data_IF_492947102297
#
_entry.id   IF_492947102297
#
_cell.length_a   1.000
_cell.length_b   1.000
_cell.length_c   1.000
_cell.angle_alpha   90.00
_cell.angle_beta   90.00
_cell.angle_gamma   90.00
#
_symmetry.space_group_name_H-M   'P 1'
#
loop_
_entity.id
_entity.type
_entity.pdbx_description
1 polymer ?
#
# COMPACT_ATOMS: atom_id res chain seq x y z
N UNK A 1 -8.69 -31.02 17.34
CA UNK A 1 -7.83 -29.57 17.77
C UNK A 1 -6.51 -29.05 18.01
N UNK A 2 -6.03 -29.82 18.92
CA UNK A 2 -4.63 -30.05 18.97
C UNK A 2 -4.03 -31.16 18.44
N UNK A 3 -4.60 -32.13 17.76
CA UNK A 3 -3.11 -32.58 17.07
C UNK A 3 -2.72 -32.22 15.58
N UNK A 4 -3.97 -31.63 14.92
CA UNK A 4 -4.13 -31.07 13.42
C UNK A 4 -3.04 -30.02 14.07
N UNK A 5 -3.11 -28.50 14.96
CA UNK A 5 -2.75 -27.80 15.13
C UNK A 5 -0.97 -28.06 15.14
N UNK A 6 -0.70 -29.43 15.84
CA UNK A 6 0.58 -29.71 16.27
C UNK A 6 1.20 -30.54 14.80
N UNK A 7 0.16 -31.11 14.10
CA UNK A 7 1.39 -30.87 12.41
C UNK A 7 0.36 -30.13 11.89
N UNK A 8 0.79 -29.54 11.50
CA UNK A 8 0.87 -28.13 11.10
C UNK A 8 1.94 -27.44 11.52
N UNK A 9 2.39 -26.89 12.72
CA UNK A 9 3.42 -26.56 13.61
C UNK A 9 4.20 -27.43 12.83
N UNK A 10 4.60 -28.40 13.37
CA UNK A 10 5.92 -29.60 12.48
C UNK A 10 6.10 -29.34 11.01
N UNK A 11 4.92 -29.53 10.27
CA UNK A 11 5.10 -29.23 8.81
C UNK A 11 5.79 -27.64 8.28
N UNK A 12 5.15 -26.52 9.11
CA UNK A 12 5.73 -24.94 9.15
C UNK A 12 7.20 -25.42 10.13
N UNK A 13 7.72 -25.72 10.62
CA UNK A 13 8.93 -25.85 11.54
C UNK A 13 9.98 -26.32 10.20
N UNK A 14 9.18 -28.21 9.44
CA UNK A 14 10.51 -28.81 8.01
C UNK A 14 10.50 -27.39 7.22
N UNK A 15 9.67 -26.55 6.40
CA UNK A 15 9.15 -25.94 5.26
C UNK A 15 9.89 -25.12 5.84
N UNK A 16 10.12 -24.05 6.66
CA UNK A 16 11.06 -22.84 7.00
C UNK A 16 12.42 -23.26 6.90
N UNK A 17 12.65 -24.19 8.00
CA UNK A 17 13.83 -24.81 7.51
C UNK A 17 14.44 -25.38 6.52
N UNK A 18 14.26 -25.84 5.87
CA UNK A 18 14.43 -26.21 4.36
C UNK A 18 14.50 -25.22 3.25
N UNK A 19 13.36 -24.11 3.43
CA UNK A 19 14.10 -23.11 2.32
C UNK A 19 14.89 -22.05 3.15
N UNK A 20 15.11 -22.03 3.86
CA UNK A 20 16.34 -20.99 5.29
C UNK A 20 14.87 -20.04 5.12
N UNK A 21 14.43 -19.45 6.29
CA UNK A 21 13.44 -18.69 6.10
C UNK A 21 12.87 -18.59 7.51
N UNK A 22 13.58 -17.37 8.16
CA UNK A 22 13.19 -16.85 9.43
C UNK A 22 11.08 -16.89 9.89
N UNK A 23 11.51 -17.90 11.06
CA UNK A 23 10.19 -17.70 11.30
C UNK A 23 10.08 -17.92 12.89
N UNK A 24 9.03 -16.96 13.46
CA UNK A 24 8.67 -16.33 14.73
C UNK A 24 7.44 -17.19 15.53
N UNK A 25 7.14 -17.17 16.26
CA UNK A 25 5.89 -17.21 17.38
C UNK A 25 5.53 -16.58 18.44
N UNK A 26 4.57 -16.52 18.73
CA UNK A 26 3.88 -15.24 20.04
C UNK A 26 3.82 -14.08 19.69
N UNK A 27 4.12 -13.50 18.31
CA UNK A 27 4.32 -12.36 17.97
C UNK A 27 2.62 -11.75 18.10
N UNK A 28 2.77 -10.43 18.01
CA UNK A 28 0.88 -9.88 18.21
C UNK A 28 0.96 -8.89 17.01
N UNK A 29 -0.23 -8.87 16.44
CA UNK A 29 -0.53 -7.50 15.39
C UNK A 29 -0.60 -6.30 15.90
N UNK A 30 -0.19 -6.01 17.21
CA UNK A 30 0.18 -4.67 18.39
C UNK A 30 1.86 -4.51 17.91
N UNK A 31 2.33 -5.47 17.78
CA UNK A 31 3.84 -5.25 17.32
C UNK A 31 4.45 -4.69 15.69
N UNK A 32 3.16 -5.42 14.97
CA UNK A 32 3.53 -5.33 13.81
C UNK A 32 2.69 -4.30 13.05
N UNK A 33 1.95 -3.84 13.45
CA UNK A 33 0.86 -2.41 13.22
C UNK A 33 1.22 -1.48 13.45
N UNK A 34 1.03 -0.07 12.32
CA UNK A 34 0.98 1.23 12.94
C UNK A 34 0.07 1.85 14.30
N UNK A 35 -1.12 0.68 13.91
CA UNK A 35 -2.70 1.12 15.19
C UNK A 35 -1.64 0.51 16.56
N UNK A 36 -0.37 -0.64 16.56
CA UNK A 36 -0.40 -1.03 17.37
C UNK A 36 -1.15 -1.59 18.64
N UNK A 37 -2.87 -2.27 17.64
CA UNK A 37 -3.38 -2.94 18.49
C UNK A 37 -3.57 -4.44 17.74
N UNK A 38 -4.20 -5.09 18.20
CA UNK A 38 -4.34 -6.47 17.55
C UNK A 38 -3.59 -7.62 18.47
N UNK A 39 -4.47 -8.87 18.29
CA UNK A 39 -4.19 -10.09 19.03
C UNK A 39 -3.03 -10.97 18.68
N UNK A 40 -2.53 -12.37 18.90
CA UNK A 40 -1.77 -13.26 19.02
C UNK A 40 -1.80 -13.40 17.60
N UNK A 41 -0.75 -14.30 16.53
CA UNK A 41 -0.72 -14.62 15.88
C UNK A 41 0.38 -15.51 15.68
N UNK A 42 0.11 -17.29 15.24
CA UNK A 42 0.94 -18.34 15.49
C UNK A 42 1.94 -18.45 14.81
N UNK A 43 2.01 -17.49 13.84
CA UNK A 43 3.39 -18.04 12.92
C UNK A 43 3.36 -16.49 11.66
N UNK A 44 4.57 -15.81 12.06
CA UNK A 44 5.53 -14.84 11.47
C UNK A 44 6.63 -15.73 10.59
N UNK A 45 5.90 -15.36 9.00
CA UNK A 45 7.01 -15.68 8.50
C UNK A 45 7.69 -14.82 7.71
N UNK A 46 9.03 -14.95 7.81
CA UNK A 46 9.63 -13.67 6.84
C UNK A 46 10.74 -13.84 5.93
N UNK A 47 9.87 -14.03 4.44
CA UNK A 47 11.22 -14.51 3.45
C UNK A 47 12.04 -12.61 3.11
N UNK A 48 13.44 -13.39 2.28
CA UNK A 48 14.19 -12.18 2.70
C UNK A 48 14.18 -11.79 1.00
N UNK A 49 14.01 -12.99 0.10
CA UNK A 49 14.13 -12.65 -1.25
C UNK A 49 12.96 -12.85 -1.81
N UNK A 50 12.44 -12.73 -2.94
CA UNK A 50 11.35 -12.78 -4.17
C UNK A 50 11.14 -14.65 -4.56
N UNK A 51 12.16 -14.88 -4.38
CA UNK A 51 12.32 -16.29 -4.94
C UNK A 51 11.73 -17.28 -3.49
N UNK A 52 12.13 -17.04 -2.31
CA UNK A 52 11.65 -17.36 -0.64
C UNK A 52 10.01 -16.77 -0.96
N UNK A 53 9.93 -16.58 -0.73
CA UNK A 53 8.31 -15.22 -0.79
C UNK A 53 7.67 -16.53 -1.60
N UNK A 54 7.94 -16.73 -3.29
CA UNK A 54 7.17 -17.61 -3.87
C UNK A 54 7.10 -18.90 -3.13
N UNK A 55 8.34 -19.75 -2.98
CA UNK A 55 8.29 -20.80 -2.71
C UNK A 55 7.41 -21.23 -1.49
N UNK A 56 8.14 -20.19 -0.32
CA UNK A 56 6.55 -20.46 0.89
C UNK A 56 5.39 -20.41 0.59
N UNK A 57 5.24 -19.51 -0.32
CA UNK A 57 3.52 -19.55 -0.39
C UNK A 57 3.21 -20.89 -1.22
N UNK A 58 4.00 -21.36 -2.12
CA UNK A 58 3.49 -22.80 -2.63
C UNK A 58 3.31 -23.62 -1.74
N UNK A 59 4.43 -24.29 -0.91
CA UNK A 59 4.38 -24.76 0.38
C UNK A 59 3.22 -25.10 1.20
N UNK A 60 2.59 -23.48 1.54
CA UNK A 60 1.58 -22.96 2.48
C UNK A 60 -0.16 -23.69 1.72
N UNK A 61 -0.11 -23.34 0.07
CA UNK A 61 -0.65 -23.78 -0.34
C UNK A 61 -0.54 -25.14 -0.96
N UNK A 62 -0.11 -25.70 -0.63
CA UNK A 62 0.28 -27.12 -1.30
C UNK A 62 -0.48 -28.15 0.03
N UNK A 63 0.39 -27.73 1.58
CA UNK A 63 -0.41 -27.89 2.79
C UNK A 63 -1.27 -27.27 3.47
N UNK A 64 -2.41 -26.57 2.21
CA UNK A 64 -3.86 -25.81 2.83
C UNK A 64 -3.54 -25.02 4.60
N UNK A 65 -2.46 -24.54 4.53
CA UNK A 65 -2.50 -23.49 5.56
C UNK A 65 -2.79 -21.98 5.03
N UNK A 66 -3.50 -21.24 5.67
CA UNK A 66 -4.18 -20.27 5.12
C UNK A 66 -2.66 -19.16 5.65
N UNK A 67 -3.06 -18.01 5.05
CA UNK A 67 -2.02 -17.00 5.11
C UNK A 67 -2.03 -15.52 4.99
N UNK A 68 -1.67 -14.83 5.20
CA UNK A 68 -1.90 -13.07 4.77
C UNK A 68 -0.23 -12.62 4.73
N UNK A 69 -0.18 -11.63 3.53
CA UNK A 69 0.98 -10.78 3.19
C UNK A 69 0.91 -9.73 4.77
N UNK A 70 1.79 -9.49 4.76
CA UNK A 70 1.72 -8.25 5.68
C UNK A 70 3.02 -7.49 4.68
N UNK A 71 3.19 -6.18 4.62
CA UNK A 71 3.89 -5.06 4.43
C UNK A 71 4.06 -4.73 6.20
N UNK A 72 4.18 -3.03 5.94
CA UNK A 72 4.56 -2.51 7.23
C UNK A 72 3.43 -2.21 7.64
N UNK A 73 2.31 -2.93 8.35
CA UNK A 73 0.99 -2.60 8.74
C UNK A 73 0.45 -1.76 8.80
N UNK A 74 0.56 -0.38 8.32
CA UNK A 74 0.31 0.87 7.93
C UNK A 74 -1.12 0.91 7.46
N UNK A 75 -2.16 0.15 7.25
CA UNK A 75 -3.52 0.21 6.69
C UNK A 75 -3.75 -1.09 7.28
N UNK A 76 -3.48 -1.41 8.43
CA UNK A 76 -4.30 -2.84 8.52
C UNK A 76 -4.81 -2.76 10.37
N UNK A 77 -5.80 -2.95 10.63
CA UNK A 77 -6.46 -3.21 11.64
C UNK A 77 -7.01 -4.82 11.87
N UNK A 78 -6.69 -5.59 12.59
CA UNK A 78 -6.45 -6.60 13.19
C UNK A 78 -7.33 -6.58 14.38
N UNK A 79 -8.22 -7.51 14.47
CA UNK A 79 -8.74 -7.57 15.89
C UNK A 79 -8.14 -8.42 16.99
N UNK A 80 -8.45 -8.31 18.45
CA UNK A 80 -7.82 -8.77 19.48
C UNK A 80 -7.91 -10.08 19.68
N UNK A 81 -8.48 -10.74 18.88
CA UNK A 81 -8.52 -12.40 18.90
C UNK A 81 -7.23 -13.23 18.59
N UNK A 82 -7.33 -14.81 18.70
CA UNK A 82 -6.00 -15.69 18.44
C UNK A 82 -5.89 -15.90 16.62
N UNK A 83 -4.96 -15.10 15.59
CA UNK A 83 -5.15 -15.42 14.77
C UNK A 83 -4.52 -16.90 14.10
N UNK A 84 -5.31 -17.63 13.52
CA UNK A 84 -4.74 -18.88 13.35
C UNK A 84 -4.19 -19.34 12.24
N UNK A 85 -3.97 -18.08 10.97
CA UNK A 85 -2.99 -18.04 10.09
C UNK A 85 -1.74 -17.97 10.45
N UNK A 86 -0.81 -17.98 8.94
CA UNK A 86 0.44 -17.62 8.76
C UNK A 86 0.43 -16.07 8.84
N UNK A 87 1.44 -15.24 8.99
CA UNK A 87 1.43 -14.10 8.74
C UNK A 87 3.09 -13.63 8.17
N UNK A 88 2.69 -13.56 6.73
CA UNK A 88 4.20 -13.48 5.34
C UNK A 88 4.70 -12.13 5.83
N UNK A 89 5.60 -12.24 6.11
CA UNK A 89 5.97 -10.74 6.39
C UNK A 89 7.16 -10.41 5.50
N UNK A 90 6.88 -9.40 4.80
CA UNK A 90 7.93 -8.83 3.63
C UNK A 90 8.63 -7.58 3.66
N UNK A 91 8.19 -6.84 5.02
CA UNK A 91 9.74 -6.47 5.92
C UNK A 91 10.73 -6.19 5.61
N UNK A 92 11.29 -7.84 5.60
CA UNK A 92 12.87 -8.22 5.47
C UNK A 92 12.93 -8.41 3.89
N UNK A 93 11.95 -8.27 3.29
CA UNK A 93 12.24 -8.53 1.99
C UNK A 93 12.41 -7.42 1.02
N UNK A 94 14.04 -6.33 1.62
CA UNK A 94 13.96 -5.09 1.26
C UNK A 94 14.74 -4.79 -0.26
N UNK A 95 15.38 -5.82 -0.45
CA UNK A 95 15.96 -5.64 -2.06
C UNK A 95 16.76 -4.59 -2.40
N UNK A 96 17.31 -4.50 -3.14
CA UNK A 96 17.65 -3.65 -4.13
C UNK A 96 16.92 -2.81 -5.26
N UNK A 97 17.53 -1.61 -5.09
CA UNK A 97 16.49 -0.93 -6.07
C UNK A 97 17.67 -0.73 -7.38
N UNK A 98 17.09 -1.06 -8.51
CA UNK A 98 18.00 -1.01 -9.37
C UNK A 98 17.37 0.19 -10.57
N UNK A 99 17.99 0.37 -11.16
CA UNK A 99 17.67 1.75 -12.11
C UNK A 99 18.37 1.36 -13.52
N UNK A 100 17.24 1.50 -13.97
CA UNK A 100 17.89 0.95 -16.00
C UNK A 100 16.88 2.07 -16.60
N UNK A 101 17.42 3.45 -16.79
CA UNK A 101 17.37 4.62 -17.95
C UNK A 101 16.10 5.13 -16.84
N UNK A 102 14.46 5.14 -17.50
CA UNK A 102 13.69 5.27 -16.78
C UNK A 102 12.74 4.17 -15.87
N UNK A 103 13.20 3.12 -16.47
CA UNK A 103 13.11 1.77 -15.10
C UNK A 103 13.47 1.24 -14.07
N UNK A 104 13.02 1.29 -13.37
CA UNK A 104 13.37 1.18 -11.55
C UNK A 104 12.57 0.40 -10.87
N UNK A 105 13.36 -0.97 -11.17
CA UNK A 105 13.21 -2.42 -10.47
C UNK A 105 12.97 -2.05 -8.69
N UNK A 106 11.78 -2.94 -8.21
CA UNK A 106 11.71 -2.87 -6.83
C UNK A 106 11.05 -3.91 -5.98
N UNK A 107 11.94 -4.00 -5.03
CA UNK A 107 10.87 -5.47 -4.14
C UNK A 107 9.81 -5.03 -3.36
N UNK A 108 8.78 -5.78 -3.09
CA UNK A 108 7.68 -5.31 -2.40
C UNK A 108 7.63 -4.80 -0.97
N UNK A 109 8.64 -5.65 -0.54
CA UNK A 109 8.99 -4.98 0.86
C UNK A 109 9.58 -3.65 1.33
N UNK A 110 10.06 -3.08 -0.11
CA UNK A 110 10.84 -1.65 -0.34
C UNK A 110 9.91 -0.20 0.64
N UNK A 111 10.45 0.32 1.07
CA UNK A 111 9.84 1.38 1.83
C UNK A 111 9.33 2.59 0.59
N UNK A 112 7.52 2.48 0.89
CA UNK A 112 7.58 3.83 -0.21
C UNK A 112 8.36 5.28 0.00
N UNK A 113 8.16 5.39 0.77
CA UNK A 113 8.66 6.84 1.48
C UNK A 113 10.13 7.03 0.64
N UNK A 114 10.86 5.74 1.02
CA UNK A 114 12.18 5.59 1.03
C UNK A 114 12.62 5.83 -1.15
N UNK A 115 11.76 4.80 -1.45
CA UNK A 115 11.85 5.07 -3.11
C UNK A 115 11.78 6.14 -3.26
N UNK A 116 10.52 6.93 -3.01
CA UNK A 116 10.15 8.34 -3.66
C UNK A 116 11.50 9.00 -3.46
N UNK A 117 12.11 8.86 -2.70
CA UNK A 117 13.52 10.02 -2.48
C UNK A 117 14.74 9.19 -3.23
N UNK A 118 14.90 8.18 -3.53
CA UNK A 118 16.04 7.63 -4.26
C UNK A 118 15.80 7.62 -5.81
N UNK A 119 14.48 7.13 -5.87
CA UNK A 119 14.13 8.08 -7.56
C UNK A 119 14.18 9.38 -7.89
N UNK A 120 13.94 10.48 -7.10
CA UNK A 120 14.30 11.85 -6.78
C UNK A 120 15.60 12.28 -6.90
N UNK A 121 16.08 11.41 -6.41
CA UNK A 121 17.75 11.62 -6.44
C UNK A 121 18.71 11.29 -8.04
N UNK A 122 17.87 10.45 -8.28
CA UNK A 122 18.25 10.09 -9.96
C UNK A 122 17.50 11.07 -10.79
N UNK A 123 16.56 12.18 -10.45
CA UNK A 123 16.05 12.57 -11.46
C UNK A 123 14.74 11.92 -12.20
N UNK A 124 14.17 11.04 -11.41
CA UNK A 124 13.12 10.55 -11.99
C UNK A 124 11.87 11.21 -11.44
N UNK A 125 10.90 11.46 -12.16
CA UNK A 125 9.48 12.20 -12.07
C UNK A 125 8.33 11.07 -11.60
N UNK A 126 7.01 10.99 -10.77
CA UNK A 126 5.98 10.22 -11.17
C UNK A 126 5.87 9.78 -9.88
N UNK A 127 6.13 9.41 -8.97
CA UNK A 127 5.85 9.64 -7.59
C UNK A 127 5.96 10.41 -6.47
N UNK A 128 6.59 11.77 -6.50
CA UNK A 128 6.47 12.27 -5.41
C UNK A 128 4.99 12.42 -4.72
N UNK A 129 4.35 12.58 -5.13
CA UNK A 129 3.01 13.26 -3.89
C UNK A 129 2.81 11.59 -3.30
N UNK A 130 3.65 10.39 -3.38
CA UNK A 130 3.23 8.97 -2.61
C UNK A 130 4.66 9.31 -1.36
N UNK A 131 5.47 10.07 -1.65
CA UNK A 131 6.83 10.26 -0.15
C UNK A 131 6.11 10.09 1.22
N UNK A 132 4.84 10.87 0.99
CA UNK A 132 4.54 11.07 3.12
C UNK A 132 4.05 9.77 2.91
N UNK A 133 3.02 8.46 2.01
CA UNK A 133 2.16 7.68 2.42
C UNK A 133 3.34 6.71 3.36
N UNK A 134 2.63 6.36 4.47
CA UNK A 134 3.78 5.43 5.58
C UNK A 134 3.43 3.87 4.65
N UNK A 135 4.44 2.87 4.50
CA UNK A 135 3.82 1.58 3.81
C UNK A 135 5.70 0.88 2.92
N UNK A 136 4.96 0.03 2.57
CA UNK A 136 5.95 -1.11 1.64
C UNK A 136 5.16 -0.65 -0.02
N UNK A 137 6.26 -1.28 -0.88
CA UNK A 137 5.90 -0.87 -2.33
C UNK A 137 4.24 -1.77 -2.46
N UNK A 138 4.54 -2.93 -2.07
CA UNK A 138 3.93 -4.47 -2.06
C UNK A 138 2.63 -3.74 -1.84
N UNK A 139 2.30 -2.54 -0.46
CA UNK A 139 1.17 -2.49 0.27
C UNK A 139 0.78 -1.12 -1.02
N UNK A 140 1.46 -0.58 -1.41
CA UNK A 140 1.20 0.26 -2.26
C UNK A 140 0.41 -0.08 -3.30
N UNK A 141 1.81 -0.87 -4.37
CA UNK A 141 0.55 -1.49 -5.49
C UNK A 141 -1.15 -2.35 -4.90
N UNK A 142 -1.28 -3.19 -3.95
CA UNK A 142 -2.45 -3.92 -3.76
C UNK A 142 -3.52 -2.66 -3.62
N UNK A 143 -3.48 -1.71 -2.56
CA UNK A 143 -4.34 -0.14 -2.67
C UNK A 143 -4.37 0.39 -3.87
N UNK A 144 -3.19 0.11 -5.01
CA UNK A 144 -3.40 1.85 -5.75
C UNK A 144 -3.25 2.45 -4.72
N UNK A 145 -2.03 3.02 -4.28
CA UNK A 145 -2.11 3.83 -3.73
C UNK A 145 -2.02 5.66 -4.48
N UNK A 146 -2.70 6.11 -3.84
CA UNK A 146 -2.47 7.76 -4.53
C UNK A 146 -2.57 8.92 -3.74
N UNK A 147 -1.78 10.00 -3.79
CA UNK A 147 -1.59 11.19 -3.29
C UNK A 147 -1.73 12.69 -3.95
N UNK A 148 -2.01 13.73 -3.52
CA UNK A 148 -1.48 14.74 -4.46
C UNK A 148 -1.28 14.55 -6.25
N UNK A 149 -2.20 14.30 -6.65
CA UNK A 149 -2.15 13.88 -8.47
C UNK A 149 -0.97 12.50 -8.52
N UNK A 150 -0.87 11.82 -7.56
CA UNK A 150 0.08 10.40 -8.17
C UNK A 150 -0.64 9.70 -7.57
N UNK A 151 -0.75 8.26 -8.68
CA UNK A 151 -0.69 7.02 -8.32
C UNK A 151 -0.05 6.36 -8.97
N UNK A 152 0.35 5.15 -8.20
CA UNK A 152 1.32 3.99 -8.13
C UNK A 152 0.93 3.46 -9.31
N UNK A 153 -0.42 2.85 -9.79
CA UNK A 153 -0.72 2.59 -10.67
C UNK A 153 -0.20 2.60 -12.02
N UNK A 154 -0.32 4.41 -11.88
CA UNK A 154 -0.03 4.89 -13.71
C UNK A 154 1.31 5.10 -14.07
N UNK A 155 2.27 4.87 -13.33
CA UNK A 155 4.01 4.41 -13.41
C UNK A 155 4.24 3.19 -13.38
N UNK A 156 3.24 2.08 -13.33
CA UNK A 156 3.80 0.25 -12.52
C UNK A 156 3.24 0.00 -13.99
N UNK A 157 4.67 -0.40 -14.45
CA UNK A 157 4.98 -1.15 -16.00
C UNK A 157 4.89 -2.69 -16.05
N UNK A 158 5.32 -3.36 -15.26
CA UNK A 158 4.92 -4.77 -14.52
C UNK A 158 5.29 -4.75 -13.16
N UNK A 159 4.12 -5.87 -12.79
CA UNK A 159 4.08 -6.43 -11.04
C UNK A 159 4.74 -8.10 -11.13
N UNK A 160 5.58 -8.11 -10.33
CA UNK A 160 6.07 -9.85 -9.95
C UNK A 160 5.20 -10.21 -8.94
N UNK A 161 5.11 -11.17 -9.22
CA UNK A 161 3.84 -11.88 -8.23
C UNK A 161 4.48 -13.47 -8.29
N UNK A 162 3.96 -14.19 -7.00
CA UNK A 162 4.39 -15.73 -6.90
C UNK A 162 3.16 -16.40 -7.12
N UNK A 163 3.51 -17.14 -8.78
CA UNK A 163 2.37 -18.18 -8.67
C UNK A 163 3.32 -19.60 -9.12
N UNK A 164 2.74 -20.33 -8.64
CA UNK A 164 3.27 -21.70 -8.46
C UNK A 164 4.79 -22.50 -7.81
N UNK A 165 5.43 -21.57 -6.99
CA UNK A 165 6.39 -21.39 -6.41
C UNK A 165 7.37 -20.72 -7.38
N UNK A 166 6.94 -19.47 -8.30
CA UNK A 166 7.50 -19.14 -8.99
C UNK A 166 7.58 -17.65 -9.23
N UNK A 167 8.69 -16.72 -9.29
CA UNK A 167 8.23 -15.27 -9.57
C UNK A 167 7.88 -15.29 -10.86
N UNK A 168 6.71 -14.66 -11.65
CA UNK A 168 6.05 -14.22 -12.37
C UNK A 168 6.11 -12.69 -12.80
N UNK A 169 6.09 -12.16 -14.03
CA UNK A 169 5.97 -11.09 -14.60
C UNK A 169 4.37 -11.14 -14.91
N UNK A 170 3.87 -9.66 -14.57
CA UNK A 170 2.07 -9.42 -15.04
C UNK A 170 2.11 -8.03 -15.83
N UNK A 171 1.92 -7.85 -16.91
CA UNK A 171 2.01 -6.72 -17.15
C UNK A 171 1.13 -5.60 -16.46
N UNK A 172 1.63 -4.52 -16.23
CA UNK A 172 1.08 -3.52 -15.45
C UNK A 172 -0.75 -3.06 -16.81
N UNK A 173 -0.45 -2.84 -17.09
CA UNK A 173 -1.68 -2.87 -18.26
C UNK A 173 -3.15 -3.83 -18.54
N UNK A 174 -2.12 -5.07 -17.83
CA UNK A 174 -3.07 -6.22 -17.72
C UNK A 174 -4.04 -6.06 -16.41
N UNK A 175 -3.89 -5.03 -15.48
CA UNK A 175 -4.29 -4.70 -14.28
C UNK A 175 -5.01 -3.49 -14.10
N UNK A 176 -6.38 -3.48 -13.71
CA UNK A 176 -7.67 -2.51 -13.61
C UNK A 176 -7.00 -2.16 -12.17
N UNK A 177 -6.33 -0.67 -12.38
CA UNK A 177 -6.39 0.12 -11.43
C UNK A 177 -7.46 1.29 -10.59
N UNK A 178 -7.82 1.21 -9.66
CA UNK A 178 -9.09 2.00 -9.56
C UNK A 178 -8.72 3.13 -8.27
N UNK A 179 -9.82 3.63 -7.97
CA UNK A 179 -9.54 4.20 -6.99
C UNK A 179 -9.38 3.46 -5.19
N UNK A 180 -8.25 3.34 -4.67
CA UNK A 180 -7.73 2.29 -3.45
C UNK A 180 -8.05 0.69 -3.73
N UNK A 181 -8.07 0.29 -5.03
CA UNK A 181 -8.08 -0.45 -5.52
C UNK A 181 -7.37 -1.29 -6.67
N UNK A 182 -6.49 -2.41 -6.80
CA UNK A 182 -6.05 -2.96 -7.86
C UNK A 182 -6.62 -4.29 -8.13
N UNK A 183 -7.29 -4.44 -9.27
CA UNK A 183 -7.62 -6.46 -9.75
C UNK A 183 -6.55 -6.97 -9.50
N UNK A 184 -5.54 -7.37 -8.64
CA UNK A 184 -4.84 -8.43 -8.09
C UNK A 184 -5.88 -9.82 -7.55
N UNK A 185 -5.64 -11.16 -8.03
CA UNK A 185 -6.23 -12.07 -7.48
C UNK A 185 -6.23 -12.06 -6.34
N UNK A 186 -7.39 -12.80 -5.86
CA UNK A 186 -7.01 -13.50 -4.32
C UNK A 186 -5.66 -14.10 -4.12
N UNK A 187 -5.28 -14.47 -3.02
CA UNK A 187 -4.24 -15.36 -2.92
C UNK A 187 -3.06 -15.25 -3.39
N UNK A 188 -2.84 -13.95 -4.48
CA UNK A 188 -1.71 -13.42 -5.13
C UNK A 188 -0.46 -12.92 -3.92
N UNK A 189 0.32 -13.45 -4.10
CA UNK A 189 1.40 -12.62 -3.26
C UNK A 189 1.98 -11.77 -4.08
N UNK A 190 2.60 -10.37 -3.90
CA UNK A 190 2.98 -9.64 -4.91
C UNK A 190 4.55 -9.52 -4.28
N UNK A 191 5.35 -9.32 -5.58
CA UNK A 191 7.20 -9.66 -4.97
C UNK A 191 7.67 -8.42 -4.93
N UNK A 192 7.03 -7.72 -6.29
CA UNK A 192 7.90 -6.35 -6.41
C UNK A 192 7.37 -5.89 -7.94
N UNK A 193 7.73 -4.39 -8.03
CA UNK A 193 7.56 -4.32 -9.75
C UNK A 193 8.72 -3.58 -10.35
N UNK A 194 8.37 -3.64 -11.49
CA UNK A 194 9.01 -2.53 -12.38
C UNK A 194 8.13 -1.35 -12.88
N UNK A 195 8.49 0.14 -12.09
CA UNK A 195 8.15 1.11 -12.37
C UNK A 195 8.71 1.88 -14.11
N UNK A 196 8.03 2.63 -14.79
CA UNK A 196 8.59 3.85 -15.77
C UNK A 196 8.22 5.10 -15.33
N UNK A 197 9.52 5.52 -14.82
CA UNK A 197 9.73 6.93 -14.22
C UNK A 197 9.71 7.87 -15.50
N UNK A 198 9.70 9.36 -15.10
CA UNK A 198 9.94 10.29 -16.40
C UNK A 198 11.46 11.06 -15.99
N UNK A 199 12.07 10.99 -16.99
CA UNK A 199 13.34 12.19 -16.47
C UNK A 199 12.70 13.86 -16.09
N UNK A 200 13.24 14.32 -14.86
CA UNK A 200 13.21 15.72 -14.38
C UNK A 200 13.76 15.92 -13.70
N UNK A 201 14.15 16.98 -13.61
CA UNK A 201 14.64 18.40 -12.71
C UNK A 201 14.85 18.03 -11.28
N UNK A 202 15.99 17.78 -10.22
CA UNK A 202 15.78 16.63 -9.08
C UNK A 202 15.56 18.07 -8.10
N UNK A 203 15.63 19.20 -8.41
CA UNK A 203 15.23 20.46 -7.85
C UNK A 203 13.63 20.47 -7.67
N UNK A 204 12.84 20.68 -9.30
CA UNK A 204 12.17 20.35 -9.20
C UNK A 204 10.93 19.31 -8.83
N UNK A 205 11.61 18.30 -8.59
CA UNK A 205 11.31 16.74 -8.03
C UNK A 205 11.01 17.08 -6.55
N UNK A 206 11.96 17.59 -5.84
CA UNK A 206 12.16 18.24 -4.39
C UNK A 206 11.11 19.03 -4.20
N UNK A 207 11.09 19.89 -5.27
CA UNK A 207 10.12 21.57 -4.76
C UNK A 207 8.52 20.68 -4.71
N UNK A 208 8.44 19.35 -5.21
CA UNK A 208 6.85 18.86 -5.51
C UNK A 208 6.53 17.83 -4.33
N UNK A 209 7.80 17.16 -3.98
CA UNK A 209 7.68 16.30 -2.43
C UNK A 209 7.99 17.12 -1.04
N UNK A 210 8.32 18.43 -1.24
CA UNK A 210 8.34 19.25 -0.12
C UNK A 210 6.95 19.82 -0.05
N UNK A 211 6.11 20.38 -1.01
CA UNK A 211 5.12 21.21 -0.87
C UNK A 211 4.10 19.56 -0.74
N UNK A 212 4.07 18.66 -1.31
CA UNK A 212 2.99 17.38 -0.82
C UNK A 212 3.48 17.30 0.53
N UNK A 213 4.86 17.11 1.14
CA UNK A 213 5.09 16.62 2.72
C UNK A 213 4.58 17.83 3.37
N UNK A 214 4.53 19.00 2.69
CA UNK A 214 4.00 20.48 4.21
C UNK A 214 2.53 20.01 3.96
N UNK A 215 1.58 19.86 3.08
CA UNK A 215 0.42 20.15 2.75
C UNK A 215 0.14 19.04 3.85
N UNK A 216 0.65 17.28 4.21
CA UNK A 216 0.03 16.33 4.55
C UNK A 216 1.01 16.50 6.21
N UNK A 217 1.57 17.41 6.23
CA UNK A 217 1.73 17.63 7.82
C UNK A 217 1.28 18.65 8.25
N UNK A 218 0.40 19.55 7.48
CA UNK A 218 -0.67 20.50 8.18
C UNK A 218 -2.07 20.12 8.36
N UNK A 219 -2.17 18.74 7.76
CA UNK A 219 -3.76 18.24 8.09
C UNK A 219 -3.44 16.86 8.12
N UNK A 220 -2.85 16.13 8.70
CA UNK A 220 -2.55 14.51 9.40
C UNK A 220 -1.91 14.40 10.83
N UNK A 221 -2.11 13.69 11.47
CA UNK A 221 -1.95 13.59 12.34
C UNK A 221 -0.52 13.11 12.19
N UNK A 222 0.43 13.36 12.63
CA UNK A 222 2.21 12.44 13.10
C UNK A 222 2.25 12.26 14.48
N UNK A 223 3.20 10.81 14.13
CA UNK A 223 3.47 10.59 15.19
C UNK A 223 2.35 9.57 15.97
N UNK A 224 1.25 9.79 16.32
CA UNK A 224 0.11 8.82 16.32
C UNK A 224 -0.31 7.34 15.82
N UNK A 225 -0.53 6.77 16.57
CA UNK A 225 -0.98 5.32 16.18
C UNK A 225 -2.37 5.35 15.69
N UNK A 226 -2.05 5.04 14.07
CA UNK A 226 -2.99 5.37 12.91
C UNK A 226 -2.68 4.50 12.02
N UNK A 227 -4.06 4.28 11.20
CA UNK A 227 -3.63 3.18 9.75
C UNK A 227 -4.26 4.01 8.84
N UNK A 228 -4.15 5.54 8.64
CA UNK A 228 -4.29 6.55 8.33
C UNK A 228 -5.60 7.01 7.78
N UNK A 229 -6.07 7.09 6.70
CA UNK A 229 -7.84 7.32 6.95
C UNK A 229 -8.84 5.72 6.64
N UNK A 230 -9.67 6.34 7.96
CA UNK A 230 -10.12 4.82 8.26
C UNK A 230 -11.35 4.83 6.85
N UNK A 231 -11.77 5.47 6.24
CA UNK A 231 -13.32 4.92 5.36
C UNK A 231 -12.54 5.70 4.02
N UNK A 232 -13.15 5.37 2.84
CA UNK A 232 -12.63 5.75 1.81
C UNK A 232 -13.64 7.03 1.09
N UNK A 233 -13.37 8.01 0.10
CA UNK A 233 -14.12 8.94 -0.02
C UNK A 233 -15.46 8.34 -1.04
N UNK A 234 -16.79 8.55 -0.37
CA UNK A 234 -17.92 8.11 -1.30
C UNK A 234 -17.88 8.66 -2.68
N UNK A 235 -17.51 7.74 -3.58
CA UNK A 235 -17.77 8.47 -5.16
C UNK A 235 -19.11 8.99 -5.32
N UNK A 236 -20.14 9.19 -5.03
CA UNK A 236 -21.14 9.69 -5.20
C UNK A 236 -21.37 11.84 -4.53
N UNK A 237 -20.13 11.54 -3.47
CA UNK A 237 -20.05 12.97 -2.80
C UNK A 237 -18.88 13.95 -3.42
N UNK A 238 -19.16 15.14 -3.62
CA UNK A 238 -17.97 16.30 -3.67
C UNK A 238 -17.67 16.37 -2.59
N UNK A 239 -18.09 15.80 -0.88
CA UNK A 239 -17.31 16.11 0.21
C UNK A 239 -16.37 15.00 0.43
N UNK A 240 -15.19 15.40 0.88
CA UNK A 240 -14.77 14.28 1.62
C UNK A 240 -14.97 13.50 2.75
N UNK A 241 -14.72 11.93 3.28
CA UNK A 241 -15.27 11.69 4.30
C UNK A 241 -14.70 12.35 5.49
N UNK A 242 -13.48 12.61 5.60
CA UNK A 242 -12.64 13.38 6.66
C UNK A 242 -13.88 15.03 6.72
N UNK A 243 -13.85 15.75 6.02
CA UNK A 243 -14.99 17.08 6.22
C UNK A 243 -16.25 16.77 7.01
N UNK A 244 -17.27 15.37 6.17
CA UNK A 244 -18.29 14.87 6.70
C UNK A 244 -18.41 14.66 8.51
N UNK A 245 -17.20 13.88 8.90
CA UNK A 245 -17.29 13.36 10.19
C UNK A 245 -17.18 14.55 10.80
N UNK A 246 -16.10 15.66 10.52
CA UNK A 246 -15.61 16.93 11.39
C UNK A 246 -17.25 17.88 11.03
N UNK A 247 -17.62 17.65 10.42
CA UNK A 247 -19.09 18.83 10.26
C UNK A 247 -20.15 18.04 11.44
N UNK A 248 -20.05 17.00 11.51
CA UNK A 248 -20.85 16.46 12.60
C UNK A 248 -20.13 16.44 13.81
N UNK A 249 -19.49 17.17 14.52
CA UNK A 249 -18.42 17.81 15.46
C UNK A 249 -17.95 15.93 16.12
N UNK A 250 -17.32 15.27 15.42
CA UNK A 250 -16.89 14.15 15.90
C UNK A 250 -15.52 14.11 15.86
N UNK A 251 -14.65 15.02 15.93
CA UNK A 251 -13.46 15.27 16.05
C UNK A 251 -13.30 14.81 17.72
N UNK A 252 -12.00 14.38 18.28
CA UNK A 252 -11.94 14.13 19.68
C UNK A 252 -12.95 13.10 20.54
N UNK A 253 -14.19 12.58 19.89
CA UNK A 253 -15.14 11.47 20.01
C UNK A 253 -14.20 10.32 20.68
N UNK A 254 -14.58 9.95 21.51
CA UNK A 254 -13.31 8.62 22.18
C UNK A 254 -14.50 7.22 22.57
N UNK A 255 -14.12 6.36 22.55
CA UNK A 255 -14.26 4.81 22.64
C UNK A 255 -13.24 4.37 23.42
N UNK A 256 -13.04 3.88 24.64
CA UNK A 256 -12.01 3.00 25.40
C UNK A 256 -10.45 3.92 24.72
N UNK A 257 -9.64 2.92 24.31
CA UNK A 257 -8.73 3.97 23.87
C UNK A 257 -8.11 4.33 22.53
N UNK A 258 -9.82 4.19 21.52
CA UNK A 258 -9.45 4.42 20.58
C UNK A 258 -10.14 6.30 20.66
N UNK A 259 -9.63 6.99 19.76
CA UNK A 259 -10.26 8.48 19.17
C UNK A 259 -10.02 9.15 17.40
N UNK A 260 -10.99 9.64 17.71
CA UNK A 260 -11.20 10.37 16.31
C UNK A 260 -10.21 11.84 16.46
N UNK A 261 -9.61 11.53 15.10
CA UNK A 261 -8.10 12.75 15.41
C UNK A 261 -8.82 13.94 15.71
N UNK A 262 -8.26 15.23 16.54
CA UNK A 262 -8.74 16.42 16.24
C UNK A 262 -8.10 16.94 14.72
N UNK A 263 -6.73 15.96 14.51
CA UNK A 263 -6.33 16.97 13.11
C UNK A 263 -7.21 16.63 12.05
N UNK A 264 -7.56 15.14 11.85
CA UNK A 264 -7.86 15.10 10.74
C UNK A 264 -8.99 13.70 11.04
N UNK A 265 -10.52 14.06 10.93
CA UNK A 265 -11.57 13.42 11.33
C UNK A 265 -11.87 12.09 10.67
N UNK A 266 -10.85 11.60 9.58
CA UNK A 266 -11.59 10.47 8.93
C UNK A 266 -9.98 9.55 9.55
N UNK A 267 -9.32 9.78 10.52
CA UNK A 267 -8.03 9.34 11.29
C UNK A 267 -9.19 8.74 12.80
N UNK A 268 -9.00 7.61 13.15
CA UNK A 268 -8.85 6.95 14.14
C UNK A 268 -7.63 6.49 14.66
N UNK A 269 -7.21 7.06 16.11
CA UNK A 269 -5.65 6.88 16.88
C UNK A 269 -6.06 6.01 17.68
N UNK A 270 -5.21 5.14 18.28
CA UNK A 270 -5.21 4.65 19.32
C UNK A 270 -4.09 4.89 20.74
N UNK A 271 -4.55 5.16 21.58
CA UNK A 271 -3.91 5.99 22.84
C UNK A 271 -3.42 4.92 24.42
N UNK A 272 -2.68 5.01 25.06
CA UNK A 272 -2.36 4.17 25.91
C UNK A 272 -1.52 2.72 25.39
N UNK A 273 -1.40 1.65 26.73
CA UNK A 273 -0.11 0.82 26.97
C UNK A 273 -1.33 -0.62 26.31
N UNK A 274 -2.62 -0.67 26.99
CA UNK A 274 -3.55 -1.43 27.07
C UNK A 274 -5.08 -1.20 25.55
N UNK A 275 -4.22 -0.50 24.59
CA UNK A 275 -5.17 -0.35 23.72
C UNK A 275 -5.31 -1.66 23.08
N UNK A 276 -7.04 -1.40 22.61
CA UNK A 276 -7.50 -2.41 21.70
C UNK A 276 -7.90 -2.05 20.49
N UNK A 277 -8.56 -3.39 19.99
CA UNK A 277 -8.72 -3.11 18.33
C UNK A 277 -10.10 -2.71 17.92
N UNK A 278 -10.45 -3.64 19.47
CA UNK A 278 -12.65 -3.42 19.34
C UNK A 278 -12.76 -2.10 19.71
N UNK A 279 -12.02 -1.10 20.53
CA UNK A 279 -12.14 -0.12 20.49
C UNK A 279 -12.50 1.08 19.42
N UNK A 280 -11.31 0.53 18.40
CA UNK A 280 -11.10 1.46 17.63
C UNK A 280 -12.42 1.31 16.41
N UNK A 281 -13.32 -0.51 16.28
CA UNK A 281 -13.55 -0.80 15.66
C UNK A 281 -15.10 -0.21 15.83
N UNK A 282 -15.42 -0.14 17.41
CA UNK A 282 -16.74 0.13 17.74
C UNK A 282 -16.85 1.62 17.30
N UNK A 283 -15.82 2.64 17.71
CA UNK A 283 -15.77 3.74 16.98
C UNK A 283 -15.74 4.09 15.36
N UNK A 284 -15.49 3.21 15.03
CA UNK A 284 -15.55 3.39 13.51
C UNK A 284 -16.82 3.12 12.99
N UNK A 285 -17.55 1.90 13.85
CA UNK A 285 -19.14 1.56 13.26
C UNK A 285 -19.82 2.82 13.61
N UNK A 286 -19.63 3.32 14.80
CA UNK A 286 -20.52 4.68 15.08
C UNK A 286 -20.06 5.65 14.31
N UNK A 287 -19.27 5.57 13.98
CA UNK A 287 -18.89 6.72 12.89
C UNK A 287 -20.11 6.63 11.84
N UNK A 288 -19.71 5.38 11.13
CA UNK A 288 -20.54 4.76 9.62
C UNK A 288 -22.04 5.06 9.92
N UNK A 289 -22.69 4.45 11.17
CA UNK A 289 -24.15 4.59 11.45
C UNK A 289 -24.50 6.49 11.90
N UNK A 290 -24.06 7.03 12.15
CA UNK A 290 -23.72 8.68 12.59
C UNK A 290 -24.10 9.16 10.83
N UNK A 291 -22.86 8.46 10.08
CA UNK A 291 -22.85 9.03 8.38
C UNK A 291 -23.97 8.40 8.45
N UNK A 292 -24.64 7.26 8.38
CA UNK A 292 -25.29 6.69 7.12
C UNK A 292 -26.95 7.02 8.19
N UNK A 293 -27.22 7.69 8.95
CA UNK A 293 -28.23 7.86 9.61
C UNK A 293 -28.35 9.42 9.16
N UNK A 294 -27.52 10.65 9.39
CA UNK A 294 -27.87 11.99 9.28
C UNK A 294 -27.19 12.26 7.38
N UNK A 295 -26.62 12.38 6.88
CA UNK A 295 -26.35 11.94 5.38
C UNK A 295 -26.98 11.02 4.18
N UNK A 296 -27.51 9.56 4.77
CA UNK A 296 -28.11 9.00 4.17
C UNK A 296 -26.92 7.88 3.21
N UNK A 297 -25.04 8.51 3.51
CA UNK A 297 -24.29 7.58 3.04
C UNK A 297 -23.90 6.60 3.66
N UNK A 298 -23.46 5.31 2.66
CA UNK A 298 -22.76 4.53 3.80
C UNK A 298 -21.62 4.02 3.54
N UNK A 299 -20.62 4.31 4.30
CA UNK A 299 -19.26 4.69 4.36
C UNK A 299 -18.39 3.11 4.16
N UNK A 300 -17.61 3.17 3.31
CA UNK A 300 -16.97 2.03 2.84
C UNK A 300 -15.65 1.94 4.16
N UNK A 301 -14.74 0.63 4.86
CA UNK A 301 -13.79 0.91 5.17
C UNK A 301 -12.34 1.11 3.99
N UNK A 302 -11.41 1.72 3.95
CA UNK A 302 -10.05 1.78 3.73
C UNK A 302 -9.40 1.49 4.19
N UNK A 303 -9.42 1.09 5.44
CA UNK A 303 -8.20 0.02 5.97
C UNK A 303 -9.17 -1.30 6.01
N UNK A 304 -8.06 -2.27 5.99
CA UNK A 304 -8.16 -3.59 5.95
C UNK A 304 -8.40 -4.35 6.94
N UNK A 305 -9.38 -4.50 7.38
CA UNK A 305 -9.79 -5.58 8.66
C UNK A 305 -9.60 -6.60 8.85
N UNK A 306 -8.43 -7.13 9.57
CA UNK A 306 -8.36 -8.72 9.60
C UNK A 306 -9.45 -9.25 10.63
N UNK A 307 -9.56 -10.37 10.98
CA UNK A 307 -10.72 -11.46 11.74
C UNK A 307 -9.85 -12.67 11.54
N UNK A 308 -9.69 -12.81 13.12
CA UNK A 308 -9.02 -13.94 13.67
C UNK A 308 -9.43 -15.33 13.61
N UNK A 309 -11.02 -15.29 13.46
CA UNK A 309 -11.87 -16.32 12.53
C UNK A 309 -12.30 -16.71 11.12
N UNK A 310 -11.77 -15.24 10.39
CA UNK A 310 -12.32 -15.44 9.07
C UNK A 310 -10.90 -16.46 8.24
N UNK A 311 -10.89 -17.26 7.23
CA UNK A 311 -10.24 -17.94 6.59
C UNK A 311 -9.25 -17.45 5.41
N UNK A 312 -8.29 -17.33 5.66
CA UNK A 312 -7.22 -16.75 4.77
C UNK A 312 -7.51 -16.46 3.43
N UNK A 313 -8.49 -17.18 2.65
CA UNK A 313 -8.66 -17.15 1.35
C UNK A 313 -10.05 -16.34 1.28
N UNK A 314 -11.05 -16.32 1.98
CA UNK A 314 -12.23 -15.81 1.48
C UNK A 314 -11.96 -13.58 1.92
N UNK A 315 -11.29 -13.25 0.87
CA UNK A 315 -10.88 -12.20 0.83
C UNK A 315 -12.53 -11.37 0.86
N UNK A 316 -12.53 -9.93 1.21
CA UNK A 316 -13.87 -9.15 1.47
C UNK A 316 -14.45 -9.75 0.42
N UNK A 317 -15.55 -10.59 -0.11
CA UNK A 317 -16.44 -10.25 -0.94
C UNK A 317 -17.08 -9.00 -1.68
N UNK A 318 -16.73 -8.13 -2.56
CA UNK A 318 -17.29 -6.95 -2.48
C UNK A 318 -18.59 -7.37 -3.75
N UNK A 319 -19.16 -7.99 -4.13
CA UNK A 319 -19.95 -8.87 -4.86
C UNK A 319 -21.40 -8.72 -4.46
N UNK A 320 -21.65 -8.17 -3.09
CA UNK A 320 -22.89 -8.28 -2.82
C UNK A 320 -23.61 -6.70 -2.70
N UNK A 321 -23.40 -5.64 -3.26
CA UNK A 321 -23.41 -4.26 -4.06
C UNK A 321 -24.48 -4.91 -5.52
N UNK A 322 -25.85 -4.69 -5.45
CA UNK A 322 -26.29 -4.62 -6.85
C UNK A 322 -26.32 -3.35 -7.06
N UNK A 323 -25.25 -2.57 -8.10
CA UNK A 323 -25.69 -1.63 -8.87
C UNK A 323 -24.76 -0.55 -9.40
N UNK A 324 -23.36 -0.74 -9.36
CA UNK A 324 -22.15 -0.33 -9.56
C UNK A 324 -22.28 0.06 -11.12
N UNK A 325 -23.17 0.38 -12.00
CA UNK A 325 -23.08 0.81 -13.62
C UNK A 325 -21.69 1.90 -13.43
N UNK A 326 -20.66 1.48 -14.53
CA UNK A 326 -19.73 2.20 -14.76
C UNK A 326 -19.58 3.22 -15.03
N UNK A 327 -19.44 4.29 -14.43
CA UNK A 327 -19.54 5.72 -14.99
C UNK A 327 -18.27 6.07 -15.58
N UNK A 328 -18.15 6.26 -16.55
CA UNK A 328 -17.13 6.68 -17.35
C UNK A 328 -16.15 7.27 -17.46
N UNK A 329 -14.24 6.97 -17.33
CA UNK A 329 -13.52 7.09 -17.14
C UNK A 329 -12.73 8.76 -17.06
N UNK A 330 -12.87 9.72 -15.75
CA UNK A 330 -12.21 11.11 -16.65
C UNK A 330 -10.86 10.42 -16.99
N UNK A 331 -10.42 10.81 -18.07
CA UNK A 331 -9.21 11.34 -18.90
C UNK A 331 -8.24 10.33 -18.95
N UNK A 332 -8.22 9.62 -19.70
CA UNK A 332 -6.85 8.75 -20.00
C UNK A 332 -5.65 9.44 -20.38
N UNK A 333 -5.17 9.53 -19.09
CA UNK A 333 -3.39 9.58 -18.46
C UNK A 333 -2.81 8.84 -18.94
N UNK A 334 -2.02 9.34 -20.39
CA UNK A 334 -1.32 8.73 -21.62
C UNK A 334 -0.01 8.24 -20.66
N UNK A 335 0.16 6.87 -20.61
CA UNK A 335 1.32 5.85 -19.99
C UNK A 335 2.67 6.74 -20.72
N UNK A 336 3.59 6.84 -20.18
CA UNK A 336 4.37 6.92 -20.48
C UNK A 336 5.34 5.99 -21.32
N UNK A 337 5.64 6.43 -22.79
CA UNK A 337 6.45 4.87 -23.72
C UNK A 337 7.67 5.14 -23.00
N UNK A 338 8.10 3.63 -22.67
CA UNK A 338 9.49 3.68 -22.30
C UNK A 338 10.33 3.23 -23.05
N UNK A 339 9.58 2.80 -24.65
CA UNK A 339 10.37 1.80 -25.77
C UNK A 339 10.78 2.68 -26.63
N UNK A 340 10.66 4.58 -26.84
CA UNK A 340 10.51 5.18 -27.98
C UNK A 340 12.18 5.70 -27.53
N UNK A 341 13.19 5.71 -26.43
CA UNK A 341 14.53 6.48 -26.63
C UNK A 341 15.35 5.55 -27.00
N UNK A 342 15.22 5.27 -28.12
CA UNK A 342 16.99 4.60 -28.64
C UNK A 342 16.19 4.49 -30.41
N UNK A 343 16.69 5.50 -31.32
CA UNK A 343 17.71 5.72 -32.46
C UNK A 343 17.53 6.99 -33.04
N UNK A 344 18.39 7.81 -32.45
CA UNK A 344 18.76 9.27 -33.68
C UNK A 344 19.36 10.04 -32.57
N UNK A 345 20.92 9.71 -32.75
CA UNK A 345 21.51 10.74 -32.10
C UNK A 345 23.36 10.59 -32.68
N UNK A 346 23.50 10.60 -34.02
CA UNK A 346 24.40 10.77 -34.73
C UNK A 346 24.46 11.59 -36.23
N UNK A 347 24.53 12.62 -35.37
CA UNK A 347 25.08 13.26 -37.21
C UNK A 347 25.92 14.96 -37.28
N UNK A 348 27.10 14.99 -37.48
CA UNK A 348 27.75 15.79 -37.53
C UNK A 348 27.36 17.22 -37.89
N UNK A 349 26.51 18.73 -37.61
CA UNK A 349 26.72 19.52 -38.62
C UNK A 349 27.73 20.53 -38.59
N UNK A 350 28.22 20.77 -39.43
CA UNK A 350 29.32 21.57 -39.65
C UNK A 350 28.60 23.23 -39.95
N UNK A 351 29.30 24.00 -39.44
CA UNK A 351 29.67 25.38 -39.80
C UNK A 351 28.73 26.09 -41.14
N UNK A 352 28.82 27.23 -40.27
CA UNK A 352 28.20 28.40 -40.92
C UNK A 352 28.71 29.71 -40.08
N UNK A 353 29.93 30.70 -40.11
CA UNK A 353 29.93 31.35 -40.28
C UNK A 353 29.00 32.71 -40.94
N UNK A 354 29.07 33.86 -40.17
CA UNK A 354 29.17 35.55 -40.58
C UNK A 354 27.68 35.97 -40.26
N UNK A 355 27.67 36.93 -40.11
CA UNK A 355 27.99 38.41 -39.99
C UNK A 355 27.29 39.21 -38.98
N UNK A 356 28.60 40.00 -38.19
CA UNK A 356 27.76 41.29 -37.44
C UNK A 356 27.55 42.42 -38.05
N UNK A 357 26.70 43.52 -37.98
CA UNK A 357 27.06 44.61 -37.98
C UNK A 357 26.03 45.33 -36.80
N UNK A 358 26.69 45.75 -35.90
CA UNK A 358 26.50 47.52 -35.20
C UNK A 358 25.16 47.85 -35.17
N UNK A 359 24.81 48.29 -33.81
CA UNK A 359 24.93 49.70 -33.20
C UNK A 359 23.84 50.75 -33.36
N UNK A 360 23.19 51.54 -32.36
CA UNK A 360 22.13 52.93 -32.28
C UNK A 360 20.80 52.08 -31.97
N UNK A 361 20.70 52.63 -30.26
CA UNK A 361 21.05 53.69 -29.77
C UNK A 361 20.72 53.37 -28.16
#
# INVERSE_FOLDING_TARGET
MNDELLKRDEALEEITSRLGITAERGKRFAELTSLRVGGSIDWVISPTTEEQAAAIVFELENAGIGWRPLGSGSNVLADDGDHHYVVLSLSEMKGEVTFDGERVSVSAGYSLPRLCIDVARKGLSGIEGLGGIPGTLGGALWMNAGAYGHEIGTVTETVRVAREGRVVDVPGNSITWNYRHASFKEGELLLGATLCLTPDRPDAIKARMDDAKSKRLATQPHGSRSAGCFFKNPPASTVGTGKMIDEMGMKGTRRGSAVVSPVHANFIVTEGENARAEDALALAEEIRERVKREQGIELEYEVELWRANEPSSEGNDVSSVPGAEASSPAGVIKKPDCDTAGEDACAPSTNGAADDPSAKE
#
